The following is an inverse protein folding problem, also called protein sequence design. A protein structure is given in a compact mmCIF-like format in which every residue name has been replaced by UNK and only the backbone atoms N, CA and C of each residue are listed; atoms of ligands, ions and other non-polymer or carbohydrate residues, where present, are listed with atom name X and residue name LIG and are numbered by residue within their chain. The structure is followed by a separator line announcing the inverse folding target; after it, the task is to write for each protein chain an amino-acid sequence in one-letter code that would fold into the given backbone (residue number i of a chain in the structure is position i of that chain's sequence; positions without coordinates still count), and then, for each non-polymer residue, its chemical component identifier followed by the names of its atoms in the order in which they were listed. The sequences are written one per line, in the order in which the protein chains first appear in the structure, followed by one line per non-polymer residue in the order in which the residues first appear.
data_IF_350192357070
#
_entry.id   IF_350192357070
#
_cell.length_a   1.000
_cell.length_b   1.000
_cell.length_c   1.000
_cell.angle_alpha   90.00
_cell.angle_beta   90.00
_cell.angle_gamma   90.00
#
_symmetry.space_group_name_H-M   'P 1'
#
loop_
_entity.id
_entity.type
_entity.pdbx_description
1 polymer ?
#
# COMPACT_ATOMS: atom_id res chain seq x y z
N UNK A 1 -16.06 15.80 -6.72
CA UNK A 1 -14.94 16.60 -6.78
C UNK A 1 -14.72 16.73 -5.12
N UNK A 2 -13.76 16.04 -4.27
CA UNK A 2 -13.54 16.56 -3.01
C UNK A 2 -13.84 17.55 -2.32
N UNK A 3 -14.39 17.89 -1.22
CA UNK A 3 -14.81 19.34 -0.71
C UNK A 3 -13.34 19.79 0.10
N UNK A 4 -12.51 19.07 -0.29
CA UNK A 4 -10.65 19.48 0.89
C UNK A 4 -10.11 18.99 -0.24
N UNK A 5 -9.07 20.28 -0.19
CA UNK A 5 -7.77 19.88 -1.04
C UNK A 5 -6.59 19.11 -0.22
N UNK A 6 -5.54 18.40 -0.96
CA UNK A 6 -4.58 17.84 -0.32
C UNK A 6 -4.21 18.12 0.21
N UNK A 7 -3.81 19.27 0.65
CA UNK A 7 -2.77 20.09 1.65
C UNK A 7 -3.86 20.42 3.11
N UNK A 8 -5.51 20.62 2.71
CA UNK A 8 -5.89 20.81 4.07
C UNK A 8 -6.05 19.31 4.91
N UNK A 9 -6.15 18.18 4.07
CA UNK A 9 -6.16 16.57 4.52
C UNK A 9 -5.05 16.45 5.39
N UNK A 10 -3.63 16.79 4.46
CA UNK A 10 -2.10 16.95 5.00
C UNK A 10 -2.37 17.29 6.27
N UNK A 11 -2.60 19.00 6.32
CA UNK A 11 -2.29 19.47 7.81
C UNK A 11 -3.12 19.03 8.86
N UNK A 12 -4.73 18.76 8.46
CA UNK A 12 -5.24 18.16 9.41
C UNK A 12 -4.77 16.54 10.00
N UNK A 13 -4.38 15.78 9.25
CA UNK A 13 -3.40 14.34 9.63
C UNK A 13 -2.40 14.86 10.52
N UNK A 14 -1.21 15.63 10.22
CA UNK A 14 -0.87 16.32 11.27
C UNK A 14 -0.68 16.71 12.45
N UNK A 15 -2.34 17.13 12.44
CA UNK A 15 -2.19 18.23 13.62
C UNK A 15 -3.06 16.84 14.50
N UNK A 16 -3.60 15.70 13.96
CA UNK A 16 -4.39 14.77 14.41
C UNK A 16 -3.27 13.46 15.34
N UNK A 17 -2.34 13.20 14.31
CA UNK A 17 -1.69 12.74 14.56
C UNK A 17 -0.48 12.97 16.08
N UNK A 18 -0.15 14.83 16.23
CA UNK A 18 0.57 14.91 17.36
C UNK A 18 -0.29 14.71 18.28
N UNK A 19 -1.57 14.91 18.05
CA UNK A 19 -2.81 14.90 19.44
C UNK A 19 -2.55 13.11 20.35
N UNK A 20 -2.55 12.36 18.76
CA UNK A 20 -2.47 10.64 19.20
C UNK A 20 -1.21 10.52 20.55
N UNK A 21 0.26 11.60 19.45
CA UNK A 21 1.61 11.29 20.11
C UNK A 21 0.99 11.65 21.54
N UNK A 22 0.89 12.93 22.22
CA UNK A 22 0.48 13.85 23.22
C UNK A 22 -0.20 12.95 24.12
N UNK A 23 -1.41 12.31 23.25
CA UNK A 23 -2.37 11.51 24.67
C UNK A 23 -1.62 9.49 24.74
N UNK A 24 -0.77 9.58 24.02
CA UNK A 24 -0.22 8.07 24.23
C UNK A 24 0.89 8.46 24.93
N UNK A 25 1.57 10.28 25.25
CA UNK A 25 2.63 10.19 26.64
C UNK A 25 1.58 10.05 27.56
N UNK A 26 0.76 9.99 27.46
CA UNK A 26 0.21 10.39 28.87
C UNK A 26 -0.83 9.23 29.32
N UNK A 27 -1.10 8.42 28.54
CA UNK A 27 -1.71 6.83 28.72
C UNK A 27 -1.23 5.94 27.42
N UNK A 28 0.44 5.47 27.97
CA UNK A 28 1.30 5.01 26.63
C UNK A 28 0.68 3.45 25.93
N UNK A 29 -0.67 2.89 26.93
CA UNK A 29 -1.17 1.55 26.32
C UNK A 29 -2.58 1.77 26.02
N UNK A 30 -3.05 2.63 25.77
CA UNK A 30 -4.52 2.74 24.60
C UNK A 30 -4.48 2.51 23.63
N UNK A 31 -5.26 1.68 23.52
CA UNK A 31 -5.48 0.71 22.43
C UNK A 31 -6.41 1.41 21.20
N UNK A 32 -7.20 2.90 21.56
CA UNK A 32 -7.39 3.91 20.63
C UNK A 32 -6.39 4.66 20.08
N UNK A 33 -5.71 5.02 20.91
CA UNK A 33 -4.93 6.07 20.70
C UNK A 33 -3.55 5.55 19.69
N UNK A 34 -3.38 4.05 19.95
CA UNK A 34 -2.60 3.50 18.84
C UNK A 34 -2.72 3.17 18.00
N UNK A 35 -4.61 2.55 17.56
CA UNK A 35 -5.07 3.09 16.24
C UNK A 35 -5.15 4.38 15.75
N UNK A 36 -5.88 5.42 16.56
CA UNK A 36 -5.69 6.73 15.73
C UNK A 36 -4.56 6.94 15.35
N UNK A 37 -3.19 7.36 15.79
CA UNK A 37 -2.13 7.45 16.22
C UNK A 37 -1.10 6.70 14.35
N UNK A 38 -1.38 5.25 14.26
CA UNK A 38 -1.74 4.44 12.52
C UNK A 38 -2.33 4.74 11.78
N UNK A 39 -3.47 5.24 11.87
CA UNK A 39 -4.63 5.65 11.18
C UNK A 39 -3.82 7.15 10.47
N UNK A 40 -3.61 7.91 11.43
CA UNK A 40 -2.54 9.06 10.65
C UNK A 40 -1.35 9.04 9.96
N UNK A 41 -0.51 8.20 10.70
CA UNK A 41 0.24 7.57 9.56
C UNK A 41 0.01 7.45 8.52
N UNK A 42 -0.69 6.48 8.01
CA UNK A 42 -1.22 6.25 6.62
C UNK A 42 -1.28 6.92 6.06
N UNK A 43 -2.44 7.69 6.77
CA UNK A 43 -2.84 9.11 5.89
C UNK A 43 -1.89 9.49 5.39
N UNK A 44 -0.81 10.54 6.24
CA UNK A 44 -0.06 10.86 5.79
C UNK A 44 0.93 10.55 4.68
N UNK A 45 1.32 9.13 4.72
CA UNK A 45 2.02 8.44 3.85
C UNK A 45 1.18 8.53 2.87
N UNK A 46 0.23 8.25 2.48
CA UNK A 46 -1.41 8.06 1.45
C UNK A 46 -1.12 9.61 0.68
N UNK A 47 -1.29 10.40 1.46
CA UNK A 47 -1.54 12.22 1.06
C UNK A 47 0.19 12.53 0.39
N UNK A 48 1.32 12.69 1.03
CA UNK A 48 2.77 12.62 0.82
C UNK A 48 3.29 11.30 -0.12
N UNK A 49 2.68 10.57 -0.29
CA UNK A 49 3.11 10.01 -1.54
C UNK A 49 3.75 10.44 -2.80
N UNK A 50 4.69 10.12 -3.61
CA UNK A 50 5.18 10.92 -5.14
C UNK A 50 3.73 10.15 -5.62
N UNK A 51 2.83 11.15 -6.28
CA UNK A 51 1.63 10.55 -7.04
C UNK A 51 1.77 10.51 -8.46
N UNK A 52 3.39 10.88 -9.03
CA UNK A 52 3.98 10.38 -10.37
C UNK A 52 4.78 9.27 -10.25
N UNK A 53 4.59 8.51 -11.33
CA UNK A 53 5.84 6.96 -11.17
C UNK A 53 7.11 8.21 -11.98
N UNK A 54 8.17 7.28 -11.23
CA UNK A 54 9.54 7.57 -11.68
C UNK A 54 10.00 6.48 -12.15
N UNK A 55 9.96 7.18 -13.65
CA UNK A 55 10.94 7.17 -14.75
C UNK A 55 12.21 6.93 -14.66
N UNK A 56 12.81 5.37 -15.10
CA UNK A 56 14.45 5.10 -14.52
C UNK A 56 14.36 4.55 -15.65
N UNK A 57 16.01 4.36 -16.78
CA UNK A 57 16.75 4.41 -17.60
C UNK A 57 18.11 3.61 -17.40
N UNK A 58 18.39 2.33 -18.04
CA UNK A 58 20.05 2.05 -18.03
C UNK A 58 20.00 1.86 -18.99
N UNK A 59 21.30 1.70 -19.74
CA UNK A 59 22.26 1.90 -21.08
C UNK A 59 23.20 0.16 -20.96
N UNK A 60 22.63 -0.67 -21.80
CA UNK A 60 23.26 -1.47 -21.67
C UNK A 60 24.27 -1.75 -23.29
N UNK A 61 25.79 -1.81 -22.88
CA UNK A 61 26.42 -1.86 -23.58
C UNK A 61 26.38 -3.36 -24.67
N UNK A 62 25.77 -3.32 -25.71
CA UNK A 62 25.42 -4.93 -26.67
C UNK A 62 27.03 -5.49 -27.05
N UNK A 63 28.23 -4.64 -26.67
CA UNK A 63 29.71 -5.00 -27.17
C UNK A 63 30.21 -6.00 -25.85
N UNK A 64 29.89 -5.56 -25.09
CA UNK A 64 30.70 -6.28 -23.91
C UNK A 64 29.60 -6.58 -22.61
N UNK A 65 28.89 -6.41 -22.94
CA UNK A 65 27.93 -6.72 -21.77
C UNK A 65 27.49 -5.99 -20.23
N UNK A 66 28.16 -5.16 -20.47
CA UNK A 66 28.35 -4.06 -19.60
C UNK A 66 27.21 -3.24 -19.25
N UNK A 67 26.58 -2.91 -18.06
CA UNK A 67 25.05 -2.19 -17.91
C UNK A 67 25.35 -0.58 -16.75
N UNK A 68 25.07 0.28 -17.13
CA UNK A 68 24.85 1.51 -16.29
C UNK A 68 23.97 1.30 -15.22
N UNK A 69 24.41 1.82 -14.30
CA UNK A 69 23.23 1.93 -13.16
C UNK A 69 22.20 2.58 -13.90
N UNK A 70 20.96 2.42 -12.83
CA UNK A 70 19.90 3.05 -13.18
C UNK A 70 19.94 4.21 -12.95
N UNK A 71 19.42 5.44 -13.99
CA UNK A 71 19.44 6.50 -13.81
C UNK A 71 18.07 6.87 -13.95
N UNK A 72 17.38 8.26 -12.97
CA UNK A 72 15.97 9.00 -12.85
C UNK A 72 15.82 9.61 -14.15
N UNK A 73 15.07 9.75 -14.86
CA UNK A 73 14.36 10.52 -16.08
C UNK A 73 13.08 11.02 -15.55
N UNK A 74 13.00 12.07 -16.40
CA UNK A 74 11.18 12.68 -16.47
C UNK A 74 10.55 11.95 -17.88
N UNK A 75 9.02 12.11 -17.56
CA UNK A 75 8.28 11.36 -18.48
C UNK A 75 8.66 11.75 -19.93
N UNK A 76 8.92 13.05 -20.47
CA UNK A 76 8.65 13.92 -21.30
C UNK A 76 9.92 13.23 -22.15
N UNK A 77 10.92 12.96 -21.23
CA UNK A 77 12.34 12.50 -22.05
C UNK A 77 12.39 11.23 -22.29
N UNK A 78 11.78 10.21 -22.14
CA UNK A 78 12.24 9.03 -22.30
C UNK A 78 12.06 8.90 -23.73
N UNK A 79 11.20 9.23 -24.68
CA UNK A 79 10.99 9.54 -25.72
C UNK A 79 12.70 9.96 -26.71
N UNK A 80 13.52 11.10 -26.00
CA UNK A 80 14.68 11.44 -26.59
C UNK A 80 15.35 10.29 -26.21
N UNK A 81 15.99 9.35 -24.91
CA UNK A 81 16.75 8.48 -25.13
C UNK A 81 15.84 7.25 -25.63
N UNK A 82 15.14 7.01 -26.10
CA UNK A 82 14.33 5.59 -27.05
C UNK A 82 14.63 6.03 -27.95
N UNK A 83 15.01 6.97 -28.78
CA UNK A 83 15.07 7.52 -30.00
C UNK A 83 17.05 7.83 -29.82
N UNK A 84 17.56 8.01 -28.87
CA UNK A 84 18.92 8.18 -28.81
C UNK A 84 19.82 7.04 -28.59
N UNK A 85 19.10 5.70 -28.01
CA UNK A 85 19.41 4.26 -27.72
C UNK A 85 18.53 3.55 -27.63
N UNK A 86 18.03 3.32 -28.95
CA UNK A 86 16.51 2.52 -29.47
C UNK A 86 16.82 0.93 -29.14
N UNK A 87 17.97 0.10 -29.00
CA UNK A 87 18.36 -1.35 -29.06
C UNK A 87 19.28 -1.54 -27.34
N UNK A 88 20.06 -0.23 -27.10
CA UNK A 88 20.96 -0.45 -25.82
C UNK A 88 19.84 0.22 -24.35
N UNK A 89 19.09 0.75 -25.07
CA UNK A 89 18.26 1.49 -23.55
C UNK A 89 17.29 0.98 -22.95
N UNK A 90 17.19 0.46 -21.49
CA UNK A 90 16.31 -0.44 -20.68
C UNK A 90 15.59 0.48 -19.90
N UNK A 91 14.25 0.31 -19.61
CA UNK A 91 13.14 1.28 -18.96
C UNK A 91 12.67 0.09 -18.37
N UNK A 92 12.37 1.23 -16.59
CA UNK A 92 11.44 0.85 -15.54
C UNK A 92 10.68 1.92 -14.90
N UNK A 93 9.59 1.53 -14.91
CA UNK A 93 8.20 2.54 -14.04
C UNK A 93 8.29 1.76 -12.93
N UNK A 94 9.07 2.71 -11.79
CA UNK A 94 8.40 2.26 -10.61
C UNK A 94 7.63 3.65 -9.84
N UNK A 95 6.42 3.08 -10.15
CA UNK A 95 5.25 3.48 -9.08
C UNK A 95 5.36 3.57 -8.00
N UNK A 96 5.28 4.29 -7.14
CA UNK A 96 5.61 4.77 -5.61
C UNK A 96 4.62 3.52 -4.92
N UNK A 97 5.24 2.80 -4.14
CA UNK A 97 4.75 1.86 -3.33
C UNK A 97 3.46 2.00 -3.01
N UNK A 98 2.20 1.44 -2.95
CA UNK A 98 0.30 2.01 -3.08
C UNK A 98 0.86 1.81 -1.17
N UNK A 99 0.10 2.30 -0.41
CA UNK A 99 0.56 3.00 0.79
C UNK A 99 0.49 1.81 2.28
N UNK A 100 1.78 1.25 2.31
CA UNK A 100 1.49 -0.16 2.35
C UNK A 100 1.16 0.00 3.86
N UNK A 101 -0.15 -0.29 4.35
CA UNK A 101 -0.79 -0.60 5.57
C UNK A 101 0.29 -1.58 6.28
N UNK A 102 0.47 -0.97 7.69
CA UNK A 102 0.64 -1.82 8.71
C UNK A 102 0.13 -3.20 8.32
N UNK A 103 0.86 -4.12 7.97
CA UNK A 103 -0.01 -5.42 7.77
C UNK A 103 -0.17 -5.98 9.37
N UNK A 104 -1.30 -5.81 10.01
CA UNK A 104 -2.00 -6.68 11.01
C UNK A 104 -1.51 -8.20 10.66
N UNK A 105 -0.61 -8.99 11.22
CA UNK A 105 -0.42 -10.44 11.03
C UNK A 105 -1.60 -10.75 10.15
N UNK A 106 -1.33 -10.84 8.96
CA UNK A 106 -2.33 -11.92 7.45
C UNK A 106 -3.44 -12.28 8.46
N UNK A 107 -4.71 -11.97 8.45
CA UNK A 107 -5.99 -12.32 9.62
C UNK A 107 -5.72 -13.90 8.96
N UNK A 108 -6.05 -14.55 9.99
CA UNK A 108 -5.72 -15.86 9.65
C UNK A 108 -7.08 -15.99 9.53
N UNK A 109 -7.60 -17.23 8.97
CA UNK A 109 -8.72 -18.23 8.44
C UNK A 109 -9.48 -17.76 9.75
N UNK A 110 -10.78 -17.05 9.71
CA UNK A 110 -11.83 -17.43 10.89
C UNK A 110 -12.43 -18.62 11.26
N UNK A 111 -11.56 -19.11 12.37
CA UNK A 111 -12.24 -20.52 12.85
C UNK A 111 -13.55 -20.44 14.08
N UNK A 112 -14.42 -20.90 14.29
CA UNK A 112 -15.62 -21.47 15.50
C UNK A 112 -14.89 -20.51 16.41
N UNK A 113 -13.57 -20.94 17.19
CA UNK A 113 -13.26 -20.57 18.42
C UNK A 113 -12.90 -18.84 18.56
N UNK A 114 -12.54 -18.44 17.36
CA UNK A 114 -12.09 -17.02 17.27
C UNK A 114 -13.52 -15.80 17.10
N UNK A 115 -14.84 -17.15 16.36
CA UNK A 115 -15.88 -15.53 16.29
C UNK A 115 -16.32 -15.12 17.17
N UNK A 116 -16.45 -13.88 17.12
CA UNK A 116 -16.90 -13.10 18.32
C UNK A 116 -18.24 -13.02 19.16
N UNK A 117 -17.90 -13.00 20.69
CA UNK A 117 -18.80 -13.51 21.83
C UNK A 117 -20.75 -13.08 20.70
N UNK A 118 -20.87 -12.13 20.48
CA UNK A 118 -22.08 -11.89 19.89
C UNK A 118 -22.66 -12.50 18.52
N UNK A 119 -21.62 -13.18 17.75
CA UNK A 119 -21.86 -14.11 16.83
C UNK A 119 -21.94 -15.32 17.51
N UNK A 120 -21.13 -15.88 18.33
CA UNK A 120 -21.41 -17.28 18.66
C UNK A 120 -22.29 -17.52 19.68
N UNK A 121 -23.08 -16.57 20.02
CA UNK A 121 -24.86 -16.46 20.70
C UNK A 121 -26.00 -16.54 20.02
N UNK A 122 -25.48 -16.57 18.29
CA UNK A 122 -26.62 -16.76 17.22
C UNK A 122 -26.48 -18.23 17.13
N UNK A 123 -27.50 -18.82 16.03
CA UNK A 123 -28.12 -19.77 16.28
C UNK A 123 -26.73 -20.40 15.23
N UNK A 124 -26.08 -22.23 15.39
CA UNK A 124 -24.74 -22.31 14.82
C UNK A 124 -24.96 -22.06 13.08
N UNK A 125 -26.08 -22.03 12.12
CA UNK A 125 -25.95 -21.91 11.07
C UNK A 125 -25.87 -20.93 10.73
N UNK A 126 -26.28 -19.44 11.63
CA UNK A 126 -26.25 -17.84 10.95
C UNK A 126 -24.19 -17.79 11.65
N UNK A 127 -23.79 -18.48 12.79
CA UNK A 127 -22.65 -17.71 13.00
C UNK A 127 -21.33 -18.80 11.73
N UNK A 128 -22.14 -19.81 11.16
CA UNK A 128 -21.33 -20.29 10.20
C UNK A 128 -21.33 -19.57 8.90
N UNK A 129 -22.44 -19.00 8.12
CA UNK A 129 -22.70 -18.38 7.07
C UNK A 129 -21.61 -16.89 7.25
N UNK A 130 -21.78 -16.39 8.98
CA UNK A 130 -20.63 -15.07 9.04
C UNK A 130 -19.36 -15.55 8.79
N UNK A 131 -18.79 -16.18 9.06
CA UNK A 131 -17.45 -17.19 9.10
C UNK A 131 -17.13 -17.45 7.77
N UNK A 132 -17.67 -18.00 7.16
CA UNK A 132 -17.52 -17.99 5.45
C UNK A 132 -17.84 -17.32 4.78
N UNK A 133 -18.26 -15.76 5.29
CA UNK A 133 -18.37 -14.88 4.76
C UNK A 133 -17.52 -14.18 4.93
N UNK A 134 -16.83 -14.30 6.19
CA UNK A 134 -15.70 -13.20 6.54
C UNK A 134 -14.05 -14.29 5.55
N UNK A 135 -13.98 -15.31 5.63
CA UNK A 135 -13.06 -16.49 5.08
C UNK A 135 -12.98 -15.88 3.72
N UNK A 136 -14.49 -15.75 2.48
CA UNK A 136 -14.64 -15.46 1.45
C UNK A 136 -13.74 -13.98 1.06
N UNK A 137 -14.02 -13.14 1.87
CA UNK A 137 -14.07 -11.93 1.51
C UNK A 137 -12.07 -11.59 1.78
N UNK A 138 -11.63 -12.28 3.18
CA UNK A 138 -10.32 -12.34 3.29
C UNK A 138 -9.62 -12.94 1.97
N UNK A 139 -10.34 -14.36 1.72
CA UNK A 139 -9.39 -14.74 0.50
C UNK A 139 -8.86 -13.78 -0.61
N UNK A 140 -10.36 -13.21 -1.00
CA UNK A 140 -10.92 -12.34 -1.87
C UNK A 140 -9.63 -10.75 -1.98
N UNK A 141 -9.07 -10.40 -0.94
CA UNK A 141 -8.58 -9.08 -0.46
C UNK A 141 -7.23 -9.94 -0.78
N UNK A 142 -6.86 -11.35 -0.38
CA UNK A 142 -5.76 -11.92 -0.08
C UNK A 142 -5.09 -12.18 -1.76
N UNK A 143 -6.08 -12.45 -2.75
CA UNK A 143 -6.17 -13.30 -4.03
C UNK A 143 -6.04 -12.22 -4.79
N UNK A 144 -6.71 -10.54 -4.64
CA UNK A 144 -6.55 -8.87 -5.01
C UNK A 144 -5.09 -9.00 -5.42
N UNK A 145 -4.06 -9.25 -4.06
CA UNK A 145 -2.48 -8.43 -4.20
C UNK A 145 -1.77 -9.71 -5.29
N UNK A 146 -2.53 -10.65 -6.05
CA UNK A 146 -1.68 -11.91 -6.75
C UNK A 146 -2.51 -11.27 -8.09
N UNK A 147 -2.16 -10.25 -8.58
CA UNK A 147 -2.15 -10.12 -10.00
C UNK A 147 -0.89 -8.70 -10.07
N UNK A 148 0.57 -8.77 -10.75
CA UNK A 148 0.63 -9.54 -11.77
C UNK A 148 1.72 -10.10 -11.65
N UNK A 149 1.96 -11.20 -11.34
CA UNK A 149 3.25 -12.03 -12.03
C UNK A 149 2.74 -13.37 -12.58
N UNK A 150 2.98 -13.15 -13.97
CA UNK A 150 2.99 -14.29 -15.20
C UNK A 150 2.67 -13.79 -16.27
N UNK A 151 3.67 -13.11 -17.47
CA UNK A 151 4.76 -13.50 -18.17
C UNK A 151 3.84 -15.45 -18.96
N UNK A 152 3.46 -14.60 -20.22
CA UNK A 152 3.72 -15.62 -21.75
C UNK A 152 3.64 -17.12 -21.16
N UNK A 153 2.46 -16.99 -22.74
CA UNK A 153 2.49 -17.80 -23.71
C UNK A 153 2.30 -17.10 -25.07
#
# INVERSE_FOLDING_TARGET
MSKFTKEQLIEWAQTHKKRAEEYLAAVPSDEYGLKDLALFEIALAALTAPTEPVYQYRIRNCYNGQVTEWQTIRRDQVDFVLKAQPHNAEFQIITPPAPQLPHPAAPEKMTVEELPSDIKQLPAATALVWMEGWNACLTAMISGTKGDDHATD
#
